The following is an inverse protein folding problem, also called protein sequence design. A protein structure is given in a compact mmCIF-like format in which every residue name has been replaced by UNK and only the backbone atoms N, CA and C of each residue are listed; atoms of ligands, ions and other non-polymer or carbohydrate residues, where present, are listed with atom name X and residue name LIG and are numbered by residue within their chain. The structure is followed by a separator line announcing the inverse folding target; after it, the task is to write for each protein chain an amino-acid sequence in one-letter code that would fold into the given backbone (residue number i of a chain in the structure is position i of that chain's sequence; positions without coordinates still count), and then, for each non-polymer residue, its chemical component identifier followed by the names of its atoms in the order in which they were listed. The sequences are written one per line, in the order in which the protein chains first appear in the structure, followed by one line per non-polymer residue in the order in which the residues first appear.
data_IF_948391496332
#
_entry.id   IF_948391496332
#
_cell.length_a   1.000
_cell.length_b   1.000
_cell.length_c   1.000
_cell.angle_alpha   90.00
_cell.angle_beta   90.00
_cell.angle_gamma   90.00
#
_symmetry.space_group_name_H-M   'P 1'
#
loop_
_entity.id
_entity.type
_entity.pdbx_description
1 polymer ?
#
# COMPACT_ATOMS: atom_id res chain seq x y z
N UNK A 1 -9.68 -8.98 -11.51
CA UNK A 1 -10.34 -7.43 -11.02
C UNK A 1 -8.39 -7.53 -10.74
N UNK A 2 -8.02 -6.47 -12.25
CA UNK A 2 -6.17 -6.15 -11.63
C UNK A 2 -6.10 -5.17 -10.90
N UNK A 3 -5.95 -4.61 -9.56
CA UNK A 3 -5.51 -3.21 -9.10
C UNK A 3 -4.25 -2.83 -9.32
N UNK A 4 -4.09 -1.73 -9.96
CA UNK A 4 -2.82 -1.15 -10.28
C UNK A 4 -2.56 -0.08 -9.07
N UNK A 5 -1.48 -0.55 -8.78
CA UNK A 5 -0.36 -0.17 -7.45
C UNK A 5 0.50 0.80 -7.97
N UNK A 6 0.51 2.46 -7.63
CA UNK A 6 1.43 3.56 -7.59
C UNK A 6 1.94 3.66 -6.19
N UNK A 7 3.42 3.67 -6.81
CA UNK A 7 4.36 4.13 -5.66
C UNK A 7 5.31 5.34 -5.65
N UNK A 8 5.35 6.48 -4.80
CA UNK A 8 6.13 7.56 -4.81
C UNK A 8 7.05 7.92 -3.74
N UNK A 9 7.75 8.00 -3.13
CA UNK A 9 8.93 8.57 -2.35
C UNK A 9 8.13 10.11 -1.47
N UNK A 10 8.24 9.65 -0.28
CA UNK A 10 7.91 10.82 0.54
C UNK A 10 8.95 11.25 1.42
N UNK A 11 10.06 11.95 1.36
CA UNK A 11 10.79 12.26 2.50
C UNK A 11 11.64 10.82 2.60
N UNK A 12 11.83 10.39 3.87
CA UNK A 12 12.32 9.17 3.89
C UNK A 12 11.82 7.75 3.82
N UNK A 13 10.57 7.86 4.00
CA UNK A 13 9.19 7.07 3.68
C UNK A 13 9.13 6.54 1.83
N UNK A 14 8.73 5.41 1.90
CA UNK A 14 7.68 5.43 0.68
C UNK A 14 6.45 5.02 0.85
N UNK A 15 5.47 5.45 -0.39
CA UNK A 15 4.01 5.50 0.18
C UNK A 15 3.72 4.41 -1.75
N UNK A 16 2.32 3.45 -0.93
CA UNK A 16 1.90 2.42 -1.96
C UNK A 16 0.64 3.01 -1.82
N UNK A 17 0.02 3.51 -3.13
CA UNK A 17 -1.70 3.21 -2.66
C UNK A 17 -2.36 2.67 -4.17
N UNK A 18 -3.22 2.07 -4.31
CA UNK A 18 -4.56 1.83 -5.02
C UNK A 18 -5.54 2.31 -5.04
N UNK A 19 -6.18 2.50 -5.86
CA UNK A 19 -7.65 2.64 -6.42
C UNK A 19 -8.92 1.61 -5.74
N UNK A 20 -9.61 1.74 -5.07
CA UNK A 20 -10.49 0.96 -4.82
C UNK A 20 -12.11 0.64 -6.21
N UNK A 21 -12.21 -0.40 -7.14
CA UNK A 21 -13.18 -0.09 -7.74
C UNK A 21 -14.09 -0.40 -7.28
N UNK A 22 -15.33 0.42 -7.10
CA UNK A 22 -17.08 0.66 -6.77
C UNK A 22 -16.76 1.53 -5.46
N UNK A 23 -15.71 1.81 -5.01
CA UNK A 23 -15.52 2.95 -4.05
C UNK A 23 -15.33 4.40 -4.55
N UNK A 24 -16.25 5.52 -4.84
CA UNK A 24 -16.40 6.54 -5.12
C UNK A 24 -15.12 7.24 -4.41
N UNK A 25 -14.80 7.02 -3.02
CA UNK A 25 -13.21 7.41 -2.97
C UNK A 25 -12.89 6.53 -2.07
N UNK A 26 -12.27 5.94 -2.35
CA UNK A 26 -11.47 4.78 -1.80
C UNK A 26 -10.15 4.49 -2.00
N UNK A 27 -9.05 5.31 -1.94
CA UNK A 27 -8.14 5.51 -2.17
C UNK A 27 -7.15 4.54 -0.59
N UNK A 28 -6.34 3.55 -0.69
CA UNK A 28 -5.99 2.57 0.18
C UNK A 28 -4.37 3.10 -0.09
N UNK A 29 -3.91 3.81 0.94
CA UNK A 29 -2.22 4.53 1.15
C UNK A 29 -1.37 3.22 2.44
N UNK A 30 -0.44 3.06 1.78
CA UNK A 30 0.25 2.82 3.19
C UNK A 30 1.66 3.31 3.05
N UNK A 31 2.81 3.16 3.96
CA UNK A 31 3.75 3.57 4.20
C UNK A 31 4.89 2.24 4.77
N UNK A 32 6.14 2.53 3.97
CA UNK A 32 6.84 1.58 4.12
C UNK A 32 8.41 2.60 4.22
N UNK A 33 9.57 1.56 4.43
CA UNK A 33 11.28 2.08 4.60
C UNK A 33 11.31 1.80 3.25
N UNK A 34 11.03 1.02 2.68
CA UNK A 34 11.53 1.07 1.22
C UNK A 34 9.88 0.93 0.65
N UNK A 35 10.30 0.79 -1.03
CA UNK A 35 8.82 0.50 -1.73
C UNK A 35 8.37 -0.34 -1.97
N UNK A 36 9.06 -1.84 -1.27
CA UNK A 36 8.82 -3.48 -1.87
C UNK A 36 7.98 -3.37 -0.11
N UNK A 37 8.25 -2.44 0.78
CA UNK A 37 7.70 -2.97 2.19
C UNK A 37 5.84 -2.06 2.22
N UNK A 38 6.50 -0.76 1.39
CA UNK A 38 4.93 -0.01 1.08
C UNK A 38 3.92 -0.85 0.54
N UNK A 39 4.30 -1.26 -0.77
CA UNK A 39 3.74 -2.31 -1.76
C UNK A 39 3.50 -3.66 -0.97
N UNK A 40 4.24 -4.32 0.11
CA UNK A 40 3.91 -5.36 0.69
C UNK A 40 2.65 -5.90 1.83
N UNK A 41 2.82 -4.19 2.49
CA UNK A 41 1.80 -3.88 3.02
C UNK A 41 0.74 -3.26 2.76
N UNK A 42 0.73 -2.77 1.37
CA UNK A 42 -0.75 -2.81 0.70
C UNK A 42 -1.60 -4.12 0.22
N UNK A 43 -0.37 -4.85 -0.24
CA UNK A 43 -0.87 -6.24 -0.91
C UNK A 43 -1.49 -6.44 0.21
N UNK A 44 -0.91 -7.16 1.64
CA UNK A 44 -1.82 -7.60 2.65
C UNK A 44 -2.68 -7.31 3.39
N UNK A 45 -2.77 -5.48 3.12
CA UNK A 45 -3.94 -4.90 3.18
C UNK A 45 -5.14 -4.88 2.56
N UNK A 46 -5.06 -5.36 1.17
CA UNK A 46 -6.14 -5.69 0.39
C UNK A 46 -6.38 -6.92 0.77
N UNK A 47 -5.74 -8.06 1.28
CA UNK A 47 -5.87 -9.71 1.20
C UNK A 47 -6.18 -9.80 3.00
N UNK A 48 -6.40 -8.83 3.37
CA UNK A 48 -7.02 -8.27 4.69
C UNK A 48 -6.41 -9.80 6.16
N UNK A 49 -4.68 -9.07 5.37
CA UNK A 49 -4.03 -10.50 6.11
C UNK A 49 -3.26 -8.95 7.44
N UNK A 50 -2.70 -9.72 9.02
CA UNK A 50 -1.66 -8.35 9.43
C UNK A 50 -0.48 -8.22 8.78
N UNK A 51 0.42 -7.34 8.82
CA UNK A 51 1.76 -6.83 8.15
C UNK A 51 2.26 -6.17 9.27
N UNK A 52 2.38 -6.58 10.50
CA UNK A 52 3.39 -5.92 11.63
C UNK A 52 4.38 -6.67 11.68
N UNK A 53 4.65 -7.91 11.07
CA UNK A 53 6.09 -8.12 10.91
C UNK A 53 6.66 -7.33 9.83
N UNK A 54 6.15 -6.18 9.31
CA UNK A 54 7.23 -5.37 8.57
C UNK A 54 7.40 -3.86 9.47
N UNK A 55 6.69 -3.47 10.38
CA UNK A 55 7.01 -2.58 11.33
C UNK A 55 8.64 -3.20 12.07
N UNK A 56 9.50 -2.48 11.05
CA UNK A 56 11.32 -2.14 12.04
C UNK A 56 11.28 -0.67 11.93
#
# INVERSE_FOLDING_TARGET
MKIEIKTRKSGNLHLAWCLMPGKIKGIITMSGSTAEIAIEKLQLCLDNKPYSHLEK
#
